data_IF_725183737436
#
_entry.id   IF_725183737436
#
_cell.length_a   1.000
_cell.length_b   1.000
_cell.length_c   1.000
_cell.angle_alpha   90.00
_cell.angle_beta   90.00
_cell.angle_gamma   90.00
#
_symmetry.space_group_name_H-M   'P 1'
#
loop_
_entity.id
_entity.type
_entity.pdbx_description
1 polymer ?
#
# COMPACT_ATOMS: atom_id res chain seq x y z
N UNK A 1 -6.21 5.92 -1.68
CA UNK A 1 -4.91 5.99 -1.20
C UNK A 1 -4.35 7.15 -2.41
N UNK A 2 -3.47 8.00 -2.30
CA UNK A 2 -2.58 8.57 -2.87
C UNK A 2 -2.33 8.16 -4.16
N UNK A 3 -2.10 6.93 -4.07
CA UNK A 3 -0.53 6.53 -5.14
C UNK A 3 -1.97 5.39 -6.38
N UNK A 4 -2.20 5.66 -7.47
CA UNK A 4 -2.32 4.60 -8.71
C UNK A 4 -1.46 3.23 -8.38
N UNK A 5 -1.73 2.63 -7.11
CA UNK A 5 -0.82 1.27 -7.18
C UNK A 5 -1.14 0.59 -8.41
N UNK A 6 -2.74 0.51 -8.80
CA UNK A 6 -2.34 -0.28 -10.40
C UNK A 6 -2.14 0.12 -11.82
N UNK A 7 -1.53 1.75 -12.01
CA UNK A 7 -1.50 2.03 -13.21
C UNK A 7 -0.49 1.00 -14.02
N UNK A 8 0.49 0.97 -13.52
CA UNK A 8 1.53 -0.78 -14.41
C UNK A 8 1.57 -2.05 -14.21
N UNK A 9 -0.10 -2.65 -13.56
CA UNK A 9 -0.31 -3.85 -13.65
C UNK A 9 -0.51 -4.48 -15.48
N UNK A 10 -0.48 -5.95 -15.47
CA UNK A 10 -0.95 -6.53 -16.54
C UNK A 10 -2.00 -6.84 -16.58
N UNK A 11 -2.86 -7.47 -17.45
CA UNK A 11 -3.99 -7.53 -17.56
C UNK A 11 -3.47 -9.12 -16.92
N UNK A 12 -4.82 -10.06 -16.00
CA UNK A 12 -4.43 -11.34 -15.15
C UNK A 12 -3.32 -10.73 -14.39
N UNK A 13 -2.81 -9.77 -14.07
CA UNK A 13 -1.37 -9.63 -12.85
C UNK A 13 -2.13 -9.91 -11.56
N UNK A 14 -1.33 -9.53 -10.76
CA UNK A 14 -1.78 -10.76 -9.14
C UNK A 14 -1.41 -8.82 -8.28
N UNK A 15 -2.29 -8.31 -7.18
CA UNK A 15 -1.83 -8.17 -6.33
C UNK A 15 -2.14 -8.16 -4.89
N UNK A 16 -0.98 -8.11 -4.28
CA UNK A 16 -0.73 -8.76 -2.86
C UNK A 16 -1.16 -6.97 -1.94
N UNK A 17 -1.93 -6.92 -1.14
CA UNK A 17 -2.64 -6.06 0.09
C UNK A 17 -2.39 -6.54 0.92
N UNK A 18 -1.73 -5.82 2.17
CA UNK A 18 -1.47 -5.79 3.26
C UNK A 18 -2.56 -5.47 4.08
N UNK A 19 -3.49 -5.38 4.90
CA UNK A 19 -4.46 -5.30 5.39
C UNK A 19 -5.22 -5.92 6.71
N UNK A 20 -5.37 -4.94 7.68
CA UNK A 20 -6.27 -5.57 8.57
C UNK A 20 -7.68 -6.35 8.05
N UNK A 21 -8.43 -5.75 7.21
CA UNK A 21 -9.92 -6.06 6.65
C UNK A 21 -9.63 -7.48 5.99
N UNK A 22 -11.62 -8.02 6.75
CA UNK A 22 -11.18 -9.33 5.98
C UNK A 22 -11.30 -9.39 4.42
N UNK A 23 -10.75 -10.66 3.65
CA UNK A 23 -11.23 -11.09 2.56
C UNK A 23 -11.83 -10.83 2.11
N UNK A 24 -13.39 -11.01 2.09
CA UNK A 24 -14.77 -10.82 2.16
C UNK A 24 -15.06 -9.08 2.00
N UNK A 25 -14.68 -8.46 2.79
CA UNK A 25 -15.32 -7.09 2.62
C UNK A 25 -13.70 -6.61 2.49
N UNK A 26 -12.17 -6.64 1.71
CA UNK A 26 -11.17 -5.88 1.35
C UNK A 26 -11.90 -5.24 -0.30
N UNK A 27 -12.31 -5.70 -1.13
CA UNK A 27 -12.75 -5.33 -2.25
C UNK A 27 -13.89 -3.86 -2.31
N UNK A 28 -14.19 -3.99 -1.38
CA UNK A 28 -15.43 -2.73 -1.39
C UNK A 28 -14.23 -1.43 -0.16
N UNK A 29 -13.63 -1.71 0.15
CA UNK A 29 -12.73 -0.55 0.85
C UNK A 29 -11.81 0.04 -0.37
N UNK A 30 -11.80 -0.59 -1.53
CA UNK A 30 -11.31 0.07 -2.76
C UNK A 30 -12.18 1.45 -3.07
N UNK A 31 -11.50 2.59 -3.77
CA UNK A 31 -12.26 3.49 -4.84
C UNK A 31 -13.00 2.78 -5.98
N UNK A 32 -13.78 3.01 -6.17
CA UNK A 32 -14.73 3.05 -7.58
C UNK A 32 -13.65 2.92 -8.70
N UNK A 33 -12.38 3.49 -8.99
CA UNK A 33 -11.62 3.48 -9.99
C UNK A 33 -10.72 2.33 -10.04
N UNK A 34 -10.38 1.70 -8.64
CA UNK A 34 -9.50 0.65 -8.53
C UNK A 34 -10.50 -0.84 -8.73
N UNK A 35 -11.52 -0.92 -8.19
CA UNK A 35 -12.40 -1.64 -8.25
C UNK A 35 -13.15 -2.24 -9.95
N UNK A 36 -12.97 -1.03 -10.65
CA UNK A 36 -13.03 -1.17 -12.51
C UNK A 36 -12.12 -1.56 -12.32
N UNK A 37 -10.75 -1.19 -12.30
CA UNK A 37 -9.31 -1.40 -13.46
C UNK A 37 -8.93 -2.89 -12.79
N UNK A 38 -9.46 -3.34 -11.60
CA UNK A 38 -9.32 -4.82 -11.15
C UNK A 38 -9.95 -5.60 -12.09
N UNK A 39 -11.85 -5.32 -11.89
CA UNK A 39 -12.53 -5.73 -12.72
C UNK A 39 -12.03 -6.19 -14.37
N UNK A 40 -12.00 -5.06 -14.94
CA UNK A 40 -11.62 -4.46 -16.23
C UNK A 40 -10.03 -5.36 -16.66
N UNK A 41 -8.94 -5.52 -16.27
CA UNK A 41 -7.83 -5.95 -16.16
C UNK A 41 -7.76 -7.68 -14.98
N UNK A 42 -8.86 -7.81 -15.24
CA UNK A 42 -8.69 -9.51 -14.43
C UNK A 42 -8.04 -9.69 -13.60
N UNK A 43 -7.47 -8.58 -12.75
CA UNK A 43 -6.57 -8.70 -11.39
C UNK A 43 -7.07 -9.28 -10.31
N UNK A 44 -5.91 -10.50 -10.26
CA UNK A 44 -5.95 -11.50 -9.10
C UNK A 44 -5.46 -10.78 -7.97
N UNK A 45 -6.63 -10.54 -6.57
CA UNK A 45 -6.61 -10.23 -5.53
C UNK A 45 -6.22 -10.66 -4.53
N UNK A 46 -5.01 -10.91 -3.51
CA UNK A 46 -4.66 -10.86 -2.24
C UNK A 46 -4.34 -10.26 -1.31
N UNK A 47 -4.97 -10.90 0.06
CA UNK A 47 -4.40 -10.06 1.33
C UNK A 47 -3.80 -10.75 2.35
N UNK A 48 -3.54 -10.06 3.38
CA UNK A 48 -2.94 -10.80 3.99
C UNK A 48 -2.47 -9.52 5.68
N UNK A 49 -3.58 -10.06 6.42
CA UNK A 49 -2.66 -8.93 8.09
C UNK A 49 -1.24 -9.25 8.49
N UNK A 50 -0.57 -9.15 7.68
CA UNK A 50 1.10 -8.74 8.11
C UNK A 50 1.50 -8.47 9.10
N UNK A 51 0.94 -6.93 9.74
CA UNK A 51 0.86 -6.57 10.67
C UNK A 51 0.65 -7.49 11.80
N UNK A 52 -1.02 -8.34 11.68
CA UNK A 52 -1.17 -9.09 13.01
C UNK A 52 -0.11 -10.17 13.48
N UNK A 53 0.86 -11.06 12.29
CA UNK A 53 0.99 -11.96 12.33
C UNK A 53 2.71 -11.45 12.80
N UNK A 54 3.25 -10.22 12.50
CA UNK A 54 4.34 -9.74 13.03
C UNK A 54 4.13 -9.06 14.64
N UNK A 55 2.97 -8.87 14.89
CA UNK A 55 2.72 -8.10 16.07
C UNK A 55 3.22 -9.81 17.21
N UNK A 56 1.70 -10.48 16.99
CA UNK A 56 2.05 -12.29 17.65
C UNK A 56 3.55 -12.18 17.41
N UNK A 57 3.93 -12.50 16.61
CA UNK A 57 5.74 -13.57 16.27
C UNK A 57 6.24 -12.44 17.84
N UNK A 58 5.95 -11.29 17.84
CA UNK A 58 6.54 -10.40 18.80
C UNK A 58 7.78 -9.56 17.84
N UNK A 59 7.47 -8.74 16.93
CA UNK A 59 8.19 -8.04 15.48
C UNK A 59 7.82 -6.86 15.22
N UNK A 60 6.74 -6.41 16.08
CA UNK A 60 6.31 -5.30 15.97
C UNK A 60 5.61 -5.21 14.72
N UNK A 61 5.55 -3.89 14.11
CA UNK A 61 5.55 -3.62 12.71
C UNK A 61 5.98 -3.91 11.40
N UNK A 62 7.14 -5.10 11.68
CA UNK A 62 8.02 -5.67 10.79
C UNK A 62 7.48 -6.87 9.55
N UNK A 63 6.90 -6.22 8.92
CA UNK A 63 6.24 -7.28 7.99
C UNK A 63 6.61 -7.69 6.77
N UNK A 64 7.70 -7.32 6.50
CA UNK A 64 8.50 -7.71 5.23
C UNK A 64 9.23 -8.72 5.17
N UNK A 65 9.03 -9.69 6.27
CA UNK A 65 9.40 -11.16 6.23
C UNK A 65 8.21 -11.42 5.68
N UNK A 66 7.04 -12.00 6.38
CA UNK A 66 5.95 -11.70 5.99
C UNK A 66 5.45 -11.56 4.44
N UNK A 67 5.60 -10.46 3.43
CA UNK A 67 5.13 -10.05 2.70
C UNK A 67 6.24 -10.49 1.44
N UNK A 68 7.55 -10.72 1.93
CA UNK A 68 8.30 -11.66 1.12
C UNK A 68 7.84 -12.73 0.91
N UNK A 69 7.90 -13.81 1.63
CA UNK A 69 6.85 -15.13 1.83
C UNK A 69 5.46 -15.17 0.77
N UNK A 70 4.96 -14.76 0.92
CA UNK A 70 3.66 -14.22 0.44
C UNK A 70 3.90 -13.77 -1.56
N UNK A 71 4.95 -12.82 -1.56
CA UNK A 71 5.43 -12.57 -2.62
C UNK A 71 5.73 -13.64 -3.66
N UNK A 72 6.70 -14.67 -3.32
CA UNK A 72 7.40 -15.70 -3.55
C UNK A 72 6.32 -17.14 -3.70
N UNK A 73 5.45 -17.12 -3.07
CA UNK A 73 4.38 -17.57 -3.18
C UNK A 73 3.48 -17.38 -4.84
N UNK A 74 3.35 -16.00 -4.46
CA UNK A 74 2.39 -15.50 -5.71
C UNK A 74 3.08 -15.42 -6.92
N UNK A 75 4.24 -14.82 -6.77
CA UNK A 75 5.35 -14.75 -8.02
C UNK A 75 5.59 -16.34 -8.90
N UNK A 76 5.48 -17.20 -7.92
CA UNK A 76 5.90 -18.54 -8.80
C UNK A 76 6.92 -18.66 -9.25
N UNK A 77 8.35 -18.16 -8.88
CA UNK A 77 9.40 -17.94 -9.65
C UNK A 77 10.28 -18.77 -9.45
N UNK A 78 9.99 -19.40 -8.16
CA UNK A 78 10.89 -20.82 -7.71
C UNK A 78 9.62 -21.22 -6.52
N UNK A 79 10.04 -22.63 -6.39
CA UNK A 79 9.23 -23.38 -5.53
C UNK A 79 8.92 -22.83 -4.18
N UNK A 80 7.59 -22.92 -3.64
CA UNK A 80 7.86 -22.32 -2.35
C UNK A 80 8.79 -22.44 -1.32
N UNK A 81 8.56 -23.62 -1.33
CA UNK A 81 9.61 -24.41 0.05
C UNK A 81 10.85 -24.34 -0.20
N UNK A 82 11.57 -24.10 -1.25
CA UNK A 82 12.80 -23.94 -1.45
C UNK A 82 13.21 -22.22 -1.52
N UNK A 83 12.23 -21.06 -1.86
CA UNK A 83 12.07 -19.68 -1.03
C UNK A 83 11.81 -19.68 0.17
N UNK A 84 11.17 -20.55 1.20
CA UNK A 84 11.33 -20.12 2.24
C UNK A 84 12.47 -20.87 2.91
N UNK A 85 13.13 -22.08 2.39
CA UNK A 85 14.57 -22.43 2.92
C UNK A 85 15.93 -20.85 2.72
N UNK A 86 15.13 -20.58 1.88
CA UNK A 86 16.56 -19.31 1.21
C UNK A 86 16.19 -18.36 1.98
N UNK A 87 14.68 -17.77 2.31
CA UNK A 87 14.67 -17.13 3.12
C UNK A 87 14.96 -17.20 5.17
N UNK A 88 14.76 -18.20 5.47
CA UNK A 88 15.24 -18.70 6.55
C UNK A 88 16.77 -19.09 6.77
N UNK A 89 17.33 -19.07 5.38
CA UNK A 89 19.11 -19.25 5.85
C UNK A 89 19.32 -17.95 5.87
N UNK A 90 18.33 -16.93 4.75
CA UNK A 90 19.01 -15.42 4.77
C UNK A 90 18.55 -14.60 6.71
N UNK A 91 17.59 -14.84 7.03
CA UNK A 91 17.38 -14.81 8.60
C UNK A 91 18.52 -14.75 8.97
N UNK A 92 18.67 -15.88 9.41
CA UNK A 92 19.91 -16.50 10.44
C UNK A 92 21.00 -16.28 10.17
N UNK A 93 21.23 -15.62 8.67
CA UNK A 93 22.46 -14.77 8.66
C UNK A 93 22.50 -13.61 8.93
N UNK A 94 21.37 -13.04 8.96
CA UNK A 94 21.47 -11.34 9.06
C UNK A 94 20.99 -11.18 10.48
N UNK A 95 20.49 -11.64 10.90
CA UNK A 95 19.87 -11.58 12.60
C UNK A 95 20.89 -12.31 13.50
N UNK A 96 22.27 -13.03 12.96
CA UNK A 96 23.04 -13.76 14.10
C UNK A 96 23.32 -13.45 15.11
N UNK A 97 23.71 -11.76 14.69
CA UNK A 97 24.63 -10.99 15.86
C UNK A 97 23.26 -10.78 16.77
N UNK A 98 21.66 -10.47 16.34
CA UNK A 98 20.58 -10.30 17.45
C UNK A 98 20.08 -11.18 18.66
N UNK A 99 20.67 -12.65 18.18
CA UNK A 99 20.48 -13.74 19.13
C UNK A 99 19.09 -14.46 18.53
N UNK A 100 19.11 -15.93 18.66
CA UNK A 100 18.39 -16.53 18.77
C UNK A 100 16.94 -15.96 18.88
N UNK A 101 16.32 -15.41 19.63
CA UNK A 101 15.47 -15.14 19.78
C UNK A 101 14.81 -14.41 18.71
N UNK A 102 15.30 -13.49 18.16
CA UNK A 102 15.19 -12.53 16.83
C UNK A 102 14.75 -13.78 15.83
N UNK A 103 15.96 -14.24 16.02
CA UNK A 103 15.69 -15.19 14.82
C UNK A 103 14.69 -16.49 15.05
N UNK A 104 14.49 -16.98 15.59
CA UNK A 104 13.30 -17.54 16.27
C UNK A 104 11.87 -16.56 15.38
N UNK A 105 11.55 -15.86 16.08
CA UNK A 105 10.67 -14.94 15.77
C UNK A 105 10.29 -14.63 14.47
N UNK A 106 11.15 -14.44 13.45
CA UNK A 106 11.37 -14.11 12.33
C UNK A 106 11.05 -15.08 11.42
N UNK A 107 11.82 -16.41 11.87
CA UNK A 107 10.70 -17.74 11.22
C UNK A 107 9.38 -18.13 11.85
N UNK A 108 9.04 -17.76 13.04
CA UNK A 108 7.27 -18.11 13.09
C UNK A 108 6.66 -17.05 12.02
N UNK A 109 6.92 -15.95 11.94
CA UNK A 109 6.56 -15.18 11.01
C UNK A 109 5.92 -15.59 9.47
N UNK A 110 7.77 -16.46 8.55
CA UNK A 110 8.00 -17.27 7.57
C UNK A 110 6.65 -18.53 7.54
N UNK A 111 6.45 -19.23 8.69
CA UNK A 111 5.84 -20.37 8.41
C UNK A 111 4.18 -20.12 9.14
N UNK A 112 4.13 -18.93 9.78
CA UNK A 112 2.78 -18.52 9.54
C UNK A 112 1.79 -17.44 8.36
N UNK A 113 2.97 -17.52 7.67
CA UNK A 113 2.40 -16.50 6.74
C UNK A 113 1.79 -16.90 5.42
N UNK A 114 1.57 -18.21 5.07
CA UNK A 114 0.85 -19.18 3.93
C UNK A 114 -0.39 -19.41 4.25
N UNK A 115 -0.43 -19.27 5.52
CA UNK A 115 -1.78 -20.01 6.34
C UNK A 115 -2.73 -18.56 6.21
N UNK A 116 -2.58 -17.41 6.58
CA UNK A 116 -3.09 -16.24 6.20
C UNK A 116 -3.43 -15.40 5.25
N UNK A 117 -2.45 -16.12 4.01
CA UNK A 117 -2.85 -15.51 2.66
C UNK A 117 -3.73 -15.86 1.97
N UNK A 118 -4.93 -14.36 1.64
CA UNK A 118 -5.99 -15.17 1.27
C UNK A 118 -6.08 -14.80 -0.09
N UNK A 119 -7.17 -15.19 -0.59
CA UNK A 119 -7.87 -14.59 -2.07
C UNK A 119 -8.83 -14.13 -2.05
N UNK A 120 -9.16 -12.81 -2.57
CA UNK A 120 -10.35 -11.59 -2.32
C UNK A 120 -10.86 -11.84 -3.40
N UNK A 121 -12.28 -12.51 -3.01
CA UNK A 121 -13.27 -12.44 -4.05
C UNK A 121 -13.80 -11.36 -5.18
N UNK A 122 -13.63 -10.55 -6.29
CA UNK A 122 -13.59 -10.31 -7.05
C UNK A 122 -15.14 -10.30 -7.65
N UNK A 123 -16.37 -9.32 -8.09
CA UNK A 123 -17.23 -9.47 -8.47
C UNK A 123 -17.22 -9.40 -9.82
N UNK A 124 -17.98 -10.16 -10.54
CA UNK A 124 -18.25 -9.59 -11.62
C UNK A 124 -19.02 -8.62 -12.59
N UNK A 125 -19.82 -7.90 -11.88
CA UNK A 125 -19.98 -6.44 -11.90
C UNK A 125 -19.71 -5.46 -10.50
N UNK A 126 -20.43 -4.83 -10.54
CA UNK A 126 -19.98 -3.50 -9.71
C UNK A 126 -21.34 -2.86 -8.86
N UNK A 127 -22.48 -3.49 -9.64
CA UNK A 127 -23.62 -3.54 -9.12
C UNK A 127 -24.09 -3.73 -7.75
N UNK A 128 -24.53 -2.58 -7.22
CA UNK A 128 -24.68 -2.57 -5.47
C UNK A 128 -23.59 -3.14 -4.55
N UNK A 129 -21.98 -2.74 -5.08
CA UNK A 129 -20.94 -3.22 -4.49
C UNK A 129 -20.40 -1.86 -4.27
N UNK A 130 -20.02 -1.72 -2.79
CA UNK A 130 -19.87 -0.74 -2.26
C UNK A 130 -18.33 -0.24 -2.33
N UNK A 131 -17.91 1.03 -2.74
CA UNK A 131 -16.59 1.48 -2.43
C UNK A 131 -16.22 2.54 -1.68
N UNK A 132 -15.11 2.78 -1.47
CA UNK A 132 -14.46 4.04 -0.20
C UNK A 132 -14.12 5.18 -1.72
N UNK A 133 -14.78 6.83 -0.78
CA UNK A 133 -14.59 7.75 -1.92
C UNK A 133 -13.04 8.17 -1.44
N UNK A 134 -12.52 8.73 -2.44
CA UNK A 134 -10.96 8.80 -2.16
C UNK A 134 -10.85 10.65 -1.41
N UNK A 135 -9.84 9.92 -0.64
CA UNK A 135 -9.59 11.38 0.48
C UNK A 135 -9.25 12.48 -0.39
N UNK A 136 -9.98 13.72 -0.14
CA UNK A 136 -9.57 15.14 -0.83
C UNK A 136 -9.22 15.64 0.19
N UNK A 137 -7.76 15.56 -0.34
CA UNK A 137 -6.49 16.33 0.24
C UNK A 137 -6.47 17.73 0.26
N UNK A 138 -6.55 18.49 -0.94
CA UNK A 138 -6.75 19.56 -0.69
C UNK A 138 -8.10 20.34 -1.80
N UNK A 139 -9.32 21.06 -0.93
CA UNK A 139 -10.49 21.32 -1.27
C UNK A 139 -10.17 22.68 -3.08
N UNK A 140 -11.36 22.46 -3.44
CA UNK A 140 -11.22 22.96 -4.97
C UNK A 140 -11.47 24.74 -3.93
N UNK A 141 -11.60 24.85 -2.80
CA UNK A 141 -11.74 26.51 -2.93
C UNK A 141 -10.18 27.02 -1.71
N UNK A 142 -9.45 26.06 -1.82
CA UNK A 142 -7.89 26.23 -1.29
C UNK A 142 -7.04 27.46 -2.25
N UNK A 143 -7.46 27.68 -3.33
CA UNK A 143 -6.98 28.64 -3.92
C UNK A 143 -5.69 28.23 -5.08
N UNK A 144 -5.80 29.30 -6.23
CA UNK A 144 -4.91 28.38 -7.52
C UNK A 144 -4.29 27.72 -7.28
N UNK A 145 -3.04 28.17 -6.64
CA UNK A 145 -1.74 27.67 -6.37
C UNK A 145 -1.86 26.38 -5.56
N UNK A 146 -2.90 25.98 -4.47
CA UNK A 146 -2.77 25.09 -3.99
C UNK A 146 -3.49 24.14 -4.51
N UNK A 147 -4.33 24.03 -5.63
CA UNK A 147 -5.32 23.32 -6.66
C UNK A 147 -4.52 23.14 -7.66
N UNK A 148 -4.07 23.75 -8.29
CA UNK A 148 -3.49 23.53 -9.76
C UNK A 148 -1.80 23.16 -9.30
N UNK A 149 -1.28 23.55 -8.03
CA UNK A 149 0.22 22.75 -8.08
C UNK A 149 0.06 21.98 -6.49
N UNK A 150 -0.42 22.62 -5.76
CA UNK A 150 0.22 21.39 -4.54
C UNK A 150 -1.47 19.91 -4.85
N UNK A 151 -2.26 20.24 -4.89
CA UNK A 151 -2.93 18.78 -5.50
C UNK A 151 -2.74 18.04 -6.12
N UNK A 152 -2.40 18.64 -7.43
CA UNK A 152 -1.35 17.53 -8.20
C UNK A 152 -0.67 16.79 -7.71
N UNK A 153 0.46 17.10 -6.86
CA UNK A 153 2.10 16.96 -6.29
C UNK A 153 1.28 15.94 -5.13
N UNK A 154 0.58 16.35 -4.13
CA UNK A 154 -0.20 15.42 -3.52
C UNK A 154 -0.49 14.21 -4.32
N UNK A 155 -1.21 14.10 -5.09
CA UNK A 155 -1.71 12.85 -5.80
C UNK A 155 -0.87 12.08 -6.38
N UNK A 156 0.28 12.47 -6.28
CA UNK A 156 1.49 12.28 -7.18
C UNK A 156 1.79 12.53 -9.02
N UNK A 157 1.34 13.40 -9.36
CA UNK A 157 1.11 13.74 -10.85
C UNK A 157 1.73 15.21 -10.84
N UNK A 158 3.10 15.26 -10.48
CA UNK A 158 3.98 16.45 -10.38
C UNK A 158 4.33 16.35 -11.74
N UNK A 159 4.59 15.27 -12.28
CA UNK A 159 4.58 14.80 -13.74
C UNK A 159 4.01 16.07 -14.48
N UNK A 160 3.22 15.96 -14.22
CA UNK A 160 1.72 16.54 -15.07
C UNK A 160 1.80 17.92 -15.35
N UNK A 161 2.32 18.72 -14.46
CA UNK A 161 1.97 19.97 -14.26
C UNK A 161 3.03 20.61 -15.30
N UNK A 162 2.47 21.62 -15.87
CA UNK A 162 3.28 22.63 -16.90
C UNK A 162 4.33 23.68 -16.14
N UNK A 163 5.25 23.80 -16.14
CA UNK A 163 6.19 24.89 -15.84
C UNK A 163 5.74 26.13 -15.80
N UNK A 164 4.91 26.95 -16.52
CA UNK A 164 3.76 27.76 -16.46
C UNK A 164 2.91 28.03 -15.14
N UNK A 165 2.72 26.78 -14.59
CA UNK A 165 2.07 26.83 -13.16
C UNK A 165 3.05 26.91 -11.72
N UNK A 166 4.21 27.27 -12.09
CA UNK A 166 4.61 27.57 -11.02
C UNK A 166 5.30 29.26 -11.35
N UNK A 167 5.04 30.01 -9.79
CA UNK A 167 5.62 31.25 -9.71
C UNK A 167 7.17 31.54 -10.50
N UNK A 168 6.90 32.79 -11.22
CA UNK A 168 8.24 32.95 -12.10
C UNK A 168 9.53 33.47 -11.35
N UNK A 169 9.04 33.84 -10.34
CA UNK A 169 10.10 34.18 -8.94
C UNK A 169 10.34 32.80 -8.44
N UNK A 170 10.14 31.64 -8.35
CA UNK A 170 10.07 30.27 -7.86
C UNK A 170 9.80 30.27 -5.83
N UNK A 171 8.76 31.04 -6.07
CA UNK A 171 8.51 31.66 -4.16
C UNK A 171 7.20 31.05 -4.11
N UNK A 172 6.97 30.61 -3.02
CA UNK A 172 5.82 29.78 -2.54
C UNK A 172 4.58 30.84 -1.64
N UNK A 173 3.79 30.86 -2.10
CA UNK A 173 2.50 31.24 -1.21
C UNK A 173 2.86 31.59 0.47
N UNK A 174 2.67 32.33 1.32
CA UNK A 174 2.71 31.96 2.67
C UNK A 174 1.20 30.90 3.39
N UNK A 175 1.86 30.53 4.29
CA UNK A 175 0.82 29.28 4.63
C UNK A 175 -0.01 28.26 4.35
N UNK A 176 0.68 27.77 2.99
CA UNK A 176 0.53 26.57 2.40
C UNK A 176 1.09 25.07 3.40
N UNK A 177 1.48 25.59 4.24
CA UNK A 177 2.22 24.13 4.59
C UNK A 177 0.68 23.67 5.81
N UNK A 178 -0.57 24.60 6.13
CA UNK A 178 -1.88 24.43 6.50
C UNK A 178 -2.35 23.26 5.86
N UNK A 179 -2.44 23.34 4.62
CA UNK A 179 -3.15 22.56 3.60
C UNK A 179 -2.75 21.10 3.20
N UNK A 180 -0.77 20.81 3.47
CA UNK A 180 -0.40 19.57 3.87
C UNK A 180 -0.13 18.64 4.95
N UNK A 181 -0.60 19.44 5.85
CA UNK A 181 -0.74 18.78 7.82
C UNK A 181 -1.77 17.80 7.66
N UNK A 182 -2.84 18.10 6.92
CA UNK A 182 -3.91 16.93 6.90
C UNK A 182 -4.84 16.87 8.26
N UNK A 183 -4.60 17.34 8.82
CA UNK A 183 -5.35 18.02 10.03
C UNK A 183 -4.63 17.62 11.27
N UNK A 184 -3.29 17.30 11.01
CA UNK A 184 -1.86 17.00 12.22
C UNK A 184 -2.26 17.86 13.45
N UNK A 185 -1.70 19.55 12.30
CA UNK A 185 -2.08 20.82 12.68
C UNK A 185 -2.66 21.11 12.48
N UNK A 186 -4.03 21.77 12.57
CA UNK A 186 -4.62 22.90 12.09
C UNK A 186 -4.45 24.41 11.75
N UNK A 187 -3.70 24.53 13.22
CA UNK A 187 -2.90 25.86 13.28
C UNK A 187 -1.53 26.10 12.99
N UNK A 188 -1.07 26.66 12.35
CA UNK A 188 0.43 26.83 12.10
C UNK A 188 0.98 27.75 13.19
N UNK A 189 1.70 27.28 14.04
CA UNK A 189 2.35 27.86 15.12
C UNK A 189 2.81 29.19 14.65
N UNK A 190 2.28 30.30 14.96
CA UNK A 190 2.79 31.75 14.68
C UNK A 190 4.52 32.08 15.07
#
# INVERSE_FOLDING_TARGET
GRYDMLAGIREGGTFLLNSEIPADKVFESFTRDMQETIIKKKINVYTIDALKISQEAGLGARINTVMQVCFFKLANIIPVDEAIGYIKKAIKKTFAKKGEEIINKNITCVDNALAHLQKVEVPASLDGVACVEPAVLIGDDAGDFAVKLMKPILHQKGDEIPVSAMSIDGTMPIGTSRLEKRGIAPMVPK
#
